data_IF_146610298427
#
_entry.id   IF_146610298427
#
_cell.length_a   1.000
_cell.length_b   1.000
_cell.length_c   1.000
_cell.angle_alpha   90.00
_cell.angle_beta   90.00
_cell.angle_gamma   90.00
#
_symmetry.space_group_name_H-M   'P 1'
#
loop_
_entity.id
_entity.type
_entity.pdbx_description
1 polymer ?
#
# COMPACT_ATOMS: atom_id res chain seq x y z
N UNK A 1 19.81 -20.38 -12.54
CA UNK A 1 18.86 -19.11 -11.80
C UNK A 1 18.33 -18.88 -13.30
N UNK A 2 17.01 -18.42 -12.71
CA UNK A 2 16.26 -17.48 -14.39
C UNK A 2 16.58 -15.99 -13.75
N UNK A 3 17.27 -14.94 -14.16
CA UNK A 3 17.46 -13.75 -14.01
C UNK A 3 15.84 -13.06 -14.57
N UNK A 4 15.50 -12.52 -13.46
CA UNK A 4 13.85 -12.03 -14.01
C UNK A 4 13.97 -10.89 -14.95
N UNK A 5 13.59 -10.60 -15.80
CA UNK A 5 13.44 -9.83 -17.03
C UNK A 5 12.91 -8.63 -16.56
N UNK A 6 13.51 -7.47 -16.67
CA UNK A 6 12.64 -5.72 -16.38
C UNK A 6 11.21 -5.98 -16.90
N UNK A 7 10.90 -6.76 -17.75
CA UNK A 7 9.91 -6.99 -18.44
C UNK A 7 8.84 -7.57 -16.94
N UNK A 8 9.25 -8.26 -16.83
CA UNK A 8 8.28 -9.53 -16.28
C UNK A 8 7.97 -8.37 -14.74
N UNK A 9 8.80 -8.06 -14.28
CA UNK A 9 9.23 -7.17 -13.16
C UNK A 9 7.85 -5.41 -13.45
N UNK A 10 8.15 -5.47 -14.58
CA UNK A 10 7.25 -4.18 -15.21
C UNK A 10 5.83 -4.55 -14.88
N UNK A 11 5.46 -5.74 -15.52
CA UNK A 11 3.90 -6.39 -15.62
C UNK A 11 3.92 -7.04 -14.34
N UNK A 12 4.14 -7.31 -13.39
CA UNK A 12 3.75 -7.13 -11.76
C UNK A 12 3.73 -6.02 -11.53
N UNK A 13 4.19 -5.21 -11.19
CA UNK A 13 4.11 -3.77 -10.73
C UNK A 13 2.90 -3.17 -11.41
N UNK A 14 2.58 -3.08 -12.84
CA UNK A 14 1.24 -2.29 -13.70
C UNK A 14 0.31 -3.25 -13.34
N UNK A 15 0.39 -4.76 -12.99
CA UNK A 15 -1.48 -5.09 -12.52
C UNK A 15 -1.01 -4.97 -11.31
N UNK A 16 -0.09 -4.74 -9.70
CA UNK A 16 -0.35 -4.31 -8.80
C UNK A 16 -0.92 -2.99 -8.41
N UNK A 17 -0.28 -2.12 -9.17
CA UNK A 17 -0.89 -0.52 -9.64
C UNK A 17 -2.35 -0.75 -10.37
N UNK A 18 -2.86 -1.01 -10.83
CA UNK A 18 -4.09 -1.18 -11.25
C UNK A 18 -4.81 -1.67 -10.24
N UNK A 19 -4.41 -2.97 -9.50
CA UNK A 19 -5.48 -3.33 -8.26
C UNK A 19 -5.48 -1.87 -7.25
N UNK A 20 -4.85 -1.74 -6.89
CA UNK A 20 -4.50 -0.56 -5.81
C UNK A 20 -4.98 0.84 -6.23
N UNK A 21 -5.31 1.22 -7.21
CA UNK A 21 -5.63 2.37 -7.88
C UNK A 21 -7.14 3.18 -6.91
N UNK A 22 -7.71 1.89 -6.80
CA UNK A 22 -9.09 2.14 -6.08
C UNK A 22 -8.79 2.43 -4.88
N UNK A 23 -7.80 1.51 -4.36
CA UNK A 23 -7.68 1.80 -2.55
C UNK A 23 -7.36 3.39 -2.36
N UNK A 24 -6.26 3.40 -3.11
CA UNK A 24 -5.43 4.55 -3.35
C UNK A 24 -6.17 5.91 -3.39
N UNK A 25 -7.16 5.90 -4.09
CA UNK A 25 -8.04 6.79 -4.31
C UNK A 25 -8.62 7.14 -3.23
N UNK A 26 -9.47 6.27 -3.07
CA UNK A 26 -9.75 6.66 -1.54
C UNK A 26 -9.57 6.57 -0.38
N UNK A 27 -7.85 6.38 -0.21
CA UNK A 27 -7.11 6.58 0.48
C UNK A 27 -6.75 8.31 0.88
N UNK A 28 -6.44 8.45 -0.47
CA UNK A 28 -6.32 10.07 -0.76
C UNK A 28 -7.84 10.94 -0.54
N UNK A 29 -8.97 10.67 -0.91
CA UNK A 29 -9.60 11.46 -1.00
C UNK A 29 -10.38 11.31 0.29
N UNK A 30 -10.57 10.74 1.34
CA UNK A 30 -10.83 10.34 2.60
C UNK A 30 -9.73 11.16 3.59
N UNK A 31 -8.39 10.84 3.54
CA UNK A 31 -7.86 11.98 3.87
C UNK A 31 -7.74 13.52 3.56
N UNK A 32 -8.09 14.15 2.15
CA UNK A 32 -8.03 14.86 1.99
C UNK A 32 -9.43 16.13 2.34
N UNK A 33 -10.49 15.21 1.91
CA UNK A 33 -11.75 15.49 1.99
C UNK A 33 -12.53 15.78 3.11
N UNK A 34 -12.57 14.68 4.19
CA UNK A 34 -12.87 13.93 4.98
C UNK A 34 -12.25 13.97 6.63
N UNK A 35 -11.04 13.84 6.95
CA UNK A 35 -10.71 13.02 8.18
C UNK A 35 -9.68 14.81 8.45
N UNK A 36 -9.20 15.36 7.41
CA UNK A 36 -8.23 16.15 8.06
C UNK A 36 -8.87 17.85 8.37
N UNK A 37 -10.58 17.61 8.22
CA UNK A 37 -11.50 18.57 8.33
C UNK A 37 -11.98 18.73 10.12
N UNK A 38 -11.07 17.60 10.52
CA UNK A 38 -11.88 16.99 11.58
C UNK A 38 -10.68 16.87 12.91
N UNK A 39 -9.61 16.41 12.51
CA UNK A 39 -8.84 15.26 12.87
C UNK A 39 -6.83 15.80 12.55
N UNK A 40 -6.77 15.76 13.42
CA UNK A 40 -5.34 15.92 12.88
C UNK A 40 -4.32 14.77 11.76
N UNK A 41 -3.14 15.24 11.50
CA UNK A 41 -2.90 14.57 10.17
C UNK A 41 -2.10 13.25 10.72
N UNK A 42 -1.86 12.87 11.50
CA UNK A 42 -1.88 11.37 12.53
C UNK A 42 -2.58 10.74 12.29
N UNK A 43 -3.72 10.89 13.18
CA UNK A 43 -5.08 10.23 13.05
C UNK A 43 -5.48 10.15 11.51
N UNK A 44 -6.09 11.35 10.67
CA UNK A 44 -6.38 11.52 9.46
C UNK A 44 -5.65 10.10 8.35
N UNK A 45 -4.23 9.97 8.80
CA UNK A 45 -3.61 9.12 8.04
C UNK A 45 -4.32 7.38 8.41
N UNK A 46 -3.82 7.49 9.52
CA UNK A 46 -4.46 6.02 10.11
C UNK A 46 -5.85 6.01 9.67
N UNK A 47 -6.47 6.77 9.77
CA UNK A 47 -7.68 6.20 9.55
C UNK A 47 -8.41 6.33 7.79
N UNK A 48 -8.08 7.03 7.20
CA UNK A 48 -8.37 7.24 5.51
C UNK A 48 -7.49 5.54 5.40
N UNK A 49 -5.83 5.55 5.66
CA UNK A 49 -5.01 4.39 4.68
C UNK A 49 -5.56 3.14 5.73
N UNK A 50 -6.33 3.26 6.79
CA UNK A 50 -6.64 1.75 7.32
C UNK A 50 -7.90 1.48 6.28
N UNK A 51 -9.08 2.05 6.16
CA UNK A 51 -9.92 2.47 5.07
C UNK A 51 -9.65 1.82 3.56
N UNK A 52 -8.42 2.71 3.16
CA UNK A 52 -7.56 1.85 1.75
C UNK A 52 -7.01 0.86 1.97
N UNK A 53 -6.85 0.07 2.99
CA UNK A 53 -6.24 -0.84 3.20
C UNK A 53 -7.25 -2.02 2.93
N UNK A 54 -8.00 -2.21 3.52
CA UNK A 54 -9.43 -2.84 3.55
C UNK A 54 -9.57 -3.10 2.54
N UNK A 55 -10.07 -1.66 1.81
CA UNK A 55 -10.21 -1.83 0.31
C UNK A 55 -9.35 -2.81 -0.53
N UNK A 56 -8.08 -2.06 -0.51
CA UNK A 56 -7.19 -2.79 -0.91
C UNK A 56 -7.00 -4.50 -0.95
N UNK A 57 -7.01 -4.66 0.57
CA UNK A 57 -7.39 -6.24 1.10
C UNK A 57 -8.63 -7.28 -0.02
N UNK A 58 -9.81 -6.71 -0.23
CA UNK A 58 -11.05 -7.58 -0.60
C UNK A 58 -10.89 -7.02 -1.99
N UNK A 59 -10.19 -6.57 -2.53
CA UNK A 59 -10.08 -6.15 -4.17
C UNK A 59 -8.83 -7.56 -4.62
N UNK A 60 -7.70 -7.41 -3.58
CA UNK A 60 -6.72 -8.55 -4.08
C UNK A 60 -7.21 -9.89 -3.39
N UNK A 61 -7.77 -9.74 -2.62
CA UNK A 61 -8.55 -11.51 -2.09
C UNK A 61 -9.50 -11.83 -3.43
N UNK A 62 -10.19 -10.86 -3.78
CA UNK A 62 -10.70 -11.45 -4.91
C UNK A 62 -10.86 -11.28 -6.47
N UNK A 63 -9.41 -10.53 -6.68
CA UNK A 63 -8.72 -11.02 -7.86
C UNK A 63 -7.43 -11.26 -8.46
N UNK A 64 -6.79 -11.25 -7.33
CA UNK A 64 -5.10 -11.17 -7.37
C UNK A 64 -4.59 -12.74 -7.16
N UNK A 65 -5.66 -13.58 -5.46
CA UNK A 65 -4.86 -14.34 -5.04
C UNK A 65 -5.61 -15.50 -5.24
N UNK A 66 -4.87 -16.69 -6.06
CA UNK A 66 -4.97 -18.13 -5.79
C UNK A 66 -3.48 -18.30 -5.03
N UNK A 67 -3.79 -18.98 -3.92
CA UNK A 67 -2.96 -18.90 -2.47
C UNK A 67 -2.14 -20.20 -3.29
N UNK A 68 -0.70 -20.24 -3.63
CA UNK A 68 0.00 -21.61 -3.56
C UNK A 68 0.80 -21.55 -1.76
N UNK A 69 0.88 -21.30 -0.47
CA UNK A 69 1.19 -21.42 0.62
C UNK A 69 -0.42 -21.26 1.57
N UNK A 70 0.49 -22.09 2.44
CA UNK A 70 -0.69 -22.12 3.66
C UNK A 70 -1.54 -21.09 3.74
N UNK A 71 -2.69 -20.75 3.57
CA UNK A 71 -3.57 -19.66 3.44
C UNK A 71 -3.77 -18.50 4.69
N UNK A 72 -3.54 -19.11 5.52
CA UNK A 72 -3.58 -18.30 6.75
C UNK A 72 -1.98 -16.91 7.02
N UNK A 73 -1.10 -18.28 6.68
CA UNK A 73 0.42 -17.38 7.20
C UNK A 73 0.37 -16.56 5.99
N UNK A 74 0.08 -16.48 4.97
CA UNK A 74 0.43 -15.53 3.46
C UNK A 74 -0.88 -14.68 3.78
N UNK A 75 -2.15 -14.58 4.29
CA UNK A 75 -2.92 -13.35 4.83
C UNK A 75 -2.38 -12.30 5.91
N UNK A 76 -2.23 -13.51 7.34
CA UNK A 76 -1.59 -13.05 8.23
C UNK A 76 -0.19 -11.68 8.24
N UNK A 77 0.79 -11.98 7.66
CA UNK A 77 1.59 -11.41 7.11
C UNK A 77 1.31 -10.43 5.95
N UNK A 78 0.55 -10.51 4.83
CA UNK A 78 0.32 -9.56 4.24
C UNK A 78 -0.41 -8.25 5.12
N UNK A 79 -1.65 -8.59 6.25
CA UNK A 79 -2.26 -7.92 7.02
C UNK A 79 -1.08 -7.09 8.07
N UNK A 80 -0.65 -7.91 8.37
CA UNK A 80 0.83 -7.24 9.71
C UNK A 80 1.74 -6.42 8.72
N UNK A 81 2.22 -6.49 7.71
CA UNK A 81 2.94 -6.08 6.51
C UNK A 81 2.40 -4.31 6.32
N UNK A 82 0.65 -4.31 6.24
CA UNK A 82 -0.36 -3.28 5.52
C UNK A 82 -0.39 -2.74 6.92
N UNK A 83 -0.45 -3.07 8.37
CA UNK A 83 -0.34 -2.49 9.33
C UNK A 83 0.11 -1.53 9.84
N UNK A 84 1.60 -2.42 9.51
CA UNK A 84 2.92 -1.83 10.25
C UNK A 84 3.17 -0.28 8.95
N UNK A 85 3.00 -0.93 7.82
CA UNK A 85 3.18 0.45 6.69
C UNK A 85 2.10 1.85 7.08
N UNK A 86 1.04 1.77 7.52
CA UNK A 86 0.07 2.48 8.49
C UNK A 86 0.56 2.91 9.10
N UNK A 87 1.18 2.58 10.34
CA UNK A 87 1.83 3.58 11.60
C UNK A 87 2.78 3.91 11.08
N UNK A 88 3.94 3.20 10.46
CA UNK A 88 5.00 3.94 9.48
C UNK A 88 4.58 5.31 8.69
N UNK A 89 3.42 4.99 8.06
CA UNK A 89 2.84 6.40 7.59
C UNK A 89 2.46 7.21 7.80
N UNK A 90 1.56 6.99 9.65
CA UNK A 90 1.10 8.02 10.00
C UNK A 90 2.63 8.99 10.80
N UNK A 91 3.59 8.25 10.85
CA UNK A 91 4.45 8.71 11.44
C UNK A 91 5.48 9.61 10.17
N UNK A 92 5.18 9.14 9.35
CA UNK A 92 6.00 10.06 8.59
C UNK A 92 5.15 11.24 7.70
N UNK A 93 4.25 10.76 7.98
CA UNK A 93 3.64 12.21 7.47
C UNK A 93 3.43 13.55 8.60
N UNK A 94 3.21 13.07 9.89
CA UNK A 94 3.85 13.96 10.77
C UNK A 94 4.96 14.00 10.91
N UNK A 95 6.05 13.95 10.52
CA UNK A 95 7.45 14.48 9.81
C UNK A 95 7.71 15.20 8.71
N UNK A 96 6.92 14.60 7.87
CA UNK A 96 6.94 15.80 6.25
C UNK A 96 6.14 17.05 6.89
N UNK A 97 5.25 17.31 7.84
CA UNK A 97 4.30 18.09 7.73
C UNK A 97 5.31 19.40 8.38
N UNK A 98 6.08 18.87 9.21
CA UNK A 98 7.10 19.74 9.97
C UNK A 98 7.71 21.01 8.83
N UNK A 99 7.71 20.44 7.51
CA UNK A 99 8.38 21.02 6.41
C UNK A 99 6.91 22.09 6.11
N UNK A 100 7.80 23.78 6.32
CA UNK A 100 6.51 24.67 5.70
C UNK A 100 5.63 24.75 4.53
N UNK A 101 6.83 24.08 3.54
CA UNK A 101 6.15 24.29 2.24
C UNK A 101 4.96 23.07 2.43
N UNK A 102 5.24 21.76 2.77
CA UNK A 102 4.31 20.36 2.83
C UNK A 102 3.39 20.33 4.00
N UNK A 103 3.36 21.56 4.84
CA UNK A 103 2.33 21.92 5.82
C UNK A 103 1.10 22.74 5.22
N UNK A 104 1.79 23.72 4.16
CA UNK A 104 1.04 24.42 3.36
C UNK A 104 -0.24 23.28 2.36
N UNK A 105 0.69 22.86 1.76
CA UNK A 105 0.14 21.83 0.79
C UNK A 105 -0.21 20.29 1.57
N UNK A 106 -0.92 19.78 2.23
CA UNK A 106 -1.00 18.69 3.04
C UNK A 106 -1.25 17.88 1.64
N UNK A 107 -1.73 17.94 0.36
CA UNK A 107 -2.09 17.09 -0.32
C UNK A 107 -0.30 16.43 -0.85
N UNK A 108 0.54 17.05 -0.83
CA UNK A 108 2.25 16.94 -1.27
C UNK A 108 2.53 15.81 -0.36
N UNK A 109 2.43 15.92 0.61
CA UNK A 109 3.52 14.98 1.79
C UNK A 109 2.68 13.72 1.77
N UNK A 110 1.15 13.42 1.35
CA UNK A 110 0.18 12.23 1.26
C UNK A 110 0.96 11.84 -0.16
N UNK A 111 0.72 12.70 -1.21
CA UNK A 111 1.34 11.81 -2.01
C UNK A 111 2.68 11.41 -2.08
N UNK A 112 3.51 11.97 -1.85
CA UNK A 112 4.73 11.31 -0.88
C UNK A 112 5.10 10.22 -0.40
N UNK A 113 3.81 9.77 0.89
CA UNK A 113 3.45 8.89 1.43
C UNK A 113 3.03 7.76 0.76
N UNK A 114 2.28 8.25 -0.14
CA UNK A 114 1.12 7.04 -0.97
C UNK A 114 2.28 6.57 -1.68
N UNK A 115 3.23 6.93 -2.61
CA UNK A 115 3.86 6.67 -3.38
C UNK A 115 5.05 5.42 -2.62
N UNK A 116 5.62 6.17 -1.81
CA UNK A 116 6.00 5.17 -0.53
C UNK A 116 5.58 4.04 -0.19
N UNK A 117 4.17 3.87 0.34
CA UNK A 117 3.36 3.01 1.26
C UNK A 117 2.94 2.06 -0.42
N UNK A 118 2.83 2.55 -1.48
CA UNK A 118 2.83 1.95 -2.80
C UNK A 118 3.62 0.65 -2.84
N UNK A 119 5.35 1.27 -3.36
CA UNK A 119 6.29 0.65 -3.14
C UNK A 119 6.41 -0.63 -2.15
N UNK A 120 6.07 0.04 -0.86
CA UNK A 120 6.59 -1.27 -0.02
C UNK A 120 5.19 -1.67 0.42
N UNK A 121 4.46 -1.81 -0.04
CA UNK A 121 2.92 -2.90 -0.01
C UNK A 121 3.29 -3.78 -1.04
N UNK A 122 4.01 -3.41 -2.37
CA UNK A 122 4.36 -4.05 -3.49
C UNK A 122 5.36 -5.30 -3.13
N UNK A 123 6.47 -4.44 -2.58
CA UNK A 123 7.38 -5.38 -2.09
C UNK A 123 7.34 -6.54 -1.11
N UNK A 124 6.48 -5.74 -0.16
CA UNK A 124 6.51 -6.69 1.05
C UNK A 124 5.48 -8.11 0.62
N UNK A 125 4.14 -7.35 -0.24
CA UNK A 125 3.20 -8.64 -0.53
C UNK A 125 3.88 -9.81 -1.53
N UNK A 126 4.83 -9.27 -2.38
CA UNK A 126 5.66 -9.95 -3.55
C UNK A 126 6.39 -11.57 -2.71
N UNK A 127 7.30 -10.70 -1.45
CA UNK A 127 7.85 -11.37 -0.66
C UNK A 127 6.74 -12.22 -0.06
N UNK A 128 6.25 -12.16 0.82
CA UNK A 128 5.16 -12.99 1.52
C UNK A 128 4.52 -13.93 0.55
N UNK A 129 3.73 -13.60 -0.83
CA UNK A 129 3.78 -14.78 -1.61
C UNK A 129 4.33 -15.38 -1.97
N UNK A 130 5.48 -14.73 -2.69
CA UNK A 130 6.45 -15.93 -3.27
C UNK A 130 7.59 -16.20 -2.74
N UNK A 131 7.10 -17.75 -1.86
CA UNK A 131 8.16 -18.28 -0.79
C UNK A 131 9.70 -18.49 -1.27
N UNK A 132 10.49 -18.59 -2.71
CA UNK A 132 11.56 -18.54 -2.96
C UNK A 132 11.05 -17.74 -4.35
N UNK A 133 12.35 -16.36 -4.70
CA UNK A 133 12.02 -16.02 -5.51
C UNK A 133 12.41 -17.48 -6.66
N UNK A 134 11.43 -16.81 -7.99
CA UNK A 134 10.74 -17.40 -9.41
C UNK A 134 10.05 -18.34 -9.01
N UNK A 135 8.79 -18.60 -8.72
CA UNK A 135 7.66 -19.19 -9.94
C UNK A 135 6.37 -18.05 -10.07
N UNK A 136 6.59 -17.96 -11.25
CA UNK A 136 5.05 -17.33 -12.06
C UNK A 136 4.34 -17.67 -11.06
N UNK A 137 3.44 -16.50 -10.21
CA UNK A 137 2.33 -16.52 -9.61
C UNK A 137 1.09 -15.97 -10.78
N UNK A 138 1.14 -15.99 -11.67
CA UNK A 138 0.52 -15.20 -12.62
C UNK A 138 0.08 -16.17 -13.88
N UNK A 139 -0.97 -17.46 -13.88
CA UNK A 139 -1.51 -17.77 -15.14
C UNK A 139 -3.04 -17.07 -14.92
#
# INVERSE_FOLDING_TARGET
MKVFSNKDLLKSLAKFGASSVVATGADILLFTFVFTQFLPVFESEILSGFIGMLINFVLQKRFVFHLQRNQYLAFFMSVGFSLFGLFLGGFLIQSLVKIELLATYLILPKLILTGFKFFFNYYTKRWVFEKKGLKKSFD
#
